data_IF_814762884613
#
_entry.id   IF_814762884613
#
_cell.length_a   1.000
_cell.length_b   1.000
_cell.length_c   1.000
_cell.angle_alpha   90.00
_cell.angle_beta   90.00
_cell.angle_gamma   90.00
#
_symmetry.space_group_name_H-M   'P 1'
#
loop_
_entity.id
_entity.type
_entity.pdbx_description
1 polymer ?
#
# COMPACT_ATOMS: atom_id res chain seq x y z
N UNK A 1 -25.43 52.36 -5.32
CA UNK A 1 -24.53 52.50 -6.49
C UNK A 1 -24.17 51.02 -6.43
N UNK A 2 -24.47 50.40 -7.45
CA UNK A 2 -23.92 49.04 -8.13
C UNK A 2 -23.73 49.44 -9.58
N UNK A 3 -21.99 49.45 -10.00
CA UNK A 3 -22.21 48.89 -11.60
C UNK A 3 -22.80 47.18 -12.37
N UNK A 4 -23.40 47.36 -13.99
CA UNK A 4 -23.89 46.17 -13.84
C UNK A 4 -22.49 45.45 -14.59
N UNK A 5 -22.92 43.99 -14.65
CA UNK A 5 -21.74 43.10 -15.16
C UNK A 5 -21.41 43.45 -16.89
N UNK A 6 -20.20 43.22 -17.26
CA UNK A 6 -19.74 43.67 -18.24
C UNK A 6 -19.59 42.74 -19.50
N UNK A 7 -20.59 42.40 -20.32
CA UNK A 7 -20.89 41.68 -21.37
C UNK A 7 -19.15 41.63 -22.20
N UNK A 8 -18.76 40.69 -23.26
CA UNK A 8 -18.34 40.49 -24.50
C UNK A 8 -17.05 40.09 -24.44
N UNK A 9 -16.81 38.85 -24.59
CA UNK A 9 -15.61 38.40 -25.56
C UNK A 9 -14.38 37.26 -24.94
N UNK A 10 -14.62 35.91 -25.10
CA UNK A 10 -14.07 35.60 -26.00
C UNK A 10 -14.37 33.98 -26.06
N UNK A 11 -14.08 33.00 -27.85
CA UNK A 11 -14.08 31.80 -27.91
C UNK A 11 -12.99 31.02 -26.90
N UNK A 12 -13.23 30.39 -26.39
CA UNK A 12 -12.60 29.09 -25.99
C UNK A 12 -13.18 28.64 -24.56
N UNK A 13 -13.65 27.69 -25.11
CA UNK A 13 -14.53 26.83 -24.23
C UNK A 13 -13.43 26.00 -23.06
N UNK A 14 -13.57 26.45 -21.78
CA UNK A 14 -13.00 26.26 -20.47
C UNK A 14 -14.03 24.30 -20.83
N UNK A 15 -12.93 23.43 -20.84
CA UNK A 15 -13.06 21.80 -20.96
C UNK A 15 -13.67 21.94 -19.37
N UNK A 16 -15.22 21.39 -19.05
CA UNK A 16 -14.93 21.22 -17.58
C UNK A 16 -14.05 20.05 -17.45
N UNK A 17 -13.21 21.02 -16.37
CA UNK A 17 -12.40 19.97 -15.52
C UNK A 17 -12.89 18.76 -14.93
N UNK A 18 -13.85 17.89 -15.43
CA UNK A 18 -14.95 17.46 -14.33
C UNK A 18 -14.25 16.78 -12.92
N UNK A 19 -13.33 16.94 -12.44
CA UNK A 19 -12.47 16.51 -11.67
C UNK A 19 -11.98 15.08 -12.02
N UNK A 20 -12.02 14.29 -12.97
CA UNK A 20 -11.56 12.82 -13.37
C UNK A 20 -10.40 13.12 -14.15
N UNK A 21 -9.49 13.92 -13.58
CA UNK A 21 -8.17 13.63 -14.19
C UNK A 21 -7.42 12.63 -13.74
N UNK A 22 -7.35 11.28 -14.73
CA UNK A 22 -6.78 10.02 -14.91
C UNK A 22 -5.30 10.44 -14.63
N UNK A 23 -4.77 10.45 -13.27
CA UNK A 23 -3.07 10.73 -13.26
C UNK A 23 -2.78 8.66 -13.42
N UNK A 24 -1.98 8.50 -14.34
CA UNK A 24 -1.35 7.36 -14.82
C UNK A 24 -0.25 7.58 -13.90
N UNK A 25 0.25 6.92 -12.50
CA UNK A 25 0.94 6.13 -11.66
C UNK A 25 2.24 5.14 -12.30
N UNK A 26 3.36 5.90 -12.98
CA UNK A 26 4.01 4.67 -13.33
C UNK A 26 4.10 3.37 -12.34
N UNK A 27 4.14 2.33 -13.26
CA UNK A 27 4.59 0.86 -12.49
C UNK A 27 5.39 1.20 -11.08
N UNK A 28 6.84 1.47 -11.41
CA UNK A 28 7.82 1.49 -10.50
C UNK A 28 7.66 2.50 -9.53
N UNK A 29 6.48 3.37 -9.06
CA UNK A 29 5.97 4.13 -7.93
C UNK A 29 5.06 3.92 -7.38
N UNK A 30 4.32 2.26 -8.27
CA UNK A 30 2.70 1.96 -8.09
C UNK A 30 2.87 1.38 -6.17
N UNK A 31 4.11 0.65 -6.16
CA UNK A 31 4.10 0.17 -4.47
C UNK A 31 4.23 1.26 -3.69
N UNK A 32 5.18 2.09 -4.03
CA UNK A 32 5.52 3.17 -3.12
C UNK A 32 4.11 4.41 -2.96
N UNK A 33 3.61 4.59 -3.82
CA UNK A 33 2.46 4.88 -3.90
C UNK A 33 1.10 4.70 -3.06
N UNK A 34 1.30 3.01 -3.23
CA UNK A 34 0.40 2.02 -2.43
C UNK A 34 0.51 2.57 -0.87
N UNK A 35 1.98 2.68 -0.67
CA UNK A 35 2.62 2.29 0.57
C UNK A 35 2.18 3.49 1.48
N UNK A 36 2.77 5.04 0.53
CA UNK A 36 2.33 6.41 1.58
C UNK A 36 0.22 6.51 1.84
N UNK A 37 -0.02 6.20 0.14
CA UNK A 37 -1.49 6.20 1.00
C UNK A 37 -1.64 5.40 1.64
N UNK A 38 -1.42 4.37 2.06
CA UNK A 38 -2.10 3.16 3.08
C UNK A 38 -1.44 3.27 3.97
N UNK A 39 -0.23 3.96 4.55
CA UNK A 39 0.29 4.23 5.77
C UNK A 39 1.16 5.82 5.97
N UNK A 40 0.23 6.95 5.98
CA UNK A 40 1.01 8.34 5.67
C UNK A 40 2.00 8.78 6.98
N UNK A 41 1.94 7.85 8.08
CA UNK A 41 2.72 7.84 8.90
C UNK A 41 3.18 6.57 9.34
N UNK A 42 3.84 5.62 8.89
CA UNK A 42 4.44 4.42 8.79
C UNK A 42 5.80 4.95 9.90
N UNK A 43 6.39 5.49 9.60
CA UNK A 43 7.85 5.83 10.74
C UNK A 43 7.39 6.11 12.14
N UNK A 44 6.22 6.66 12.21
CA UNK A 44 5.86 7.03 13.85
C UNK A 44 5.22 5.91 14.10
N UNK A 45 4.10 5.34 13.98
CA UNK A 45 3.34 4.28 13.85
C UNK A 45 3.51 2.94 13.37
N UNK A 46 4.63 2.86 13.20
CA UNK A 46 4.99 1.28 12.58
C UNK A 46 4.90 0.18 13.98
N UNK A 47 5.55 0.53 14.68
CA UNK A 47 5.39 0.05 16.41
C UNK A 47 3.59 -0.36 17.08
N UNK A 48 2.78 0.24 16.55
CA UNK A 48 1.34 0.40 16.67
C UNK A 48 0.52 -0.80 16.47
N UNK A 49 0.74 -1.71 16.66
CA UNK A 49 -0.21 -2.75 16.09
C UNK A 49 -1.86 -2.45 15.67
N UNK A 50 -2.64 -1.65 16.27
CA UNK A 50 -4.13 -1.13 15.77
C UNK A 50 -3.57 -0.50 14.29
N UNK A 51 -2.87 0.34 14.73
CA UNK A 51 -2.80 1.29 12.88
C UNK A 51 -2.65 0.20 12.00
N UNK A 52 -1.62 -0.56 12.31
CA UNK A 52 -1.61 -1.75 11.22
C UNK A 52 -2.65 -2.23 10.43
N UNK A 53 -3.24 -3.22 11.51
CA UNK A 53 -4.86 -3.74 11.28
C UNK A 53 -5.31 -3.01 10.35
N UNK A 54 -5.70 -1.39 10.98
CA UNK A 54 -6.90 -0.95 10.37
C UNK A 54 -6.61 -0.71 9.02
N UNK A 55 -5.00 -0.66 8.31
CA UNK A 55 -4.55 -0.09 6.54
C UNK A 55 -4.06 -1.63 5.98
N UNK A 56 -5.12 -2.84 5.98
CA UNK A 56 -4.30 -3.79 5.22
C UNK A 56 -5.17 -3.81 3.50
N UNK A 57 -3.96 -3.72 3.27
CA UNK A 57 -3.73 -4.17 1.81
C UNK A 57 -4.02 -5.38 1.26
N UNK A 58 -5.56 -5.30 0.39
CA UNK A 58 -5.24 -6.86 -0.14
C UNK A 58 -5.35 -6.76 -1.73
N UNK A 59 -4.48 -7.78 -2.34
CA UNK A 59 -4.25 -8.03 -3.38
C UNK A 59 -4.82 -8.99 -4.17
N UNK A 60 -4.70 -9.68 -5.22
CA UNK A 60 -4.87 -11.04 -5.83
C UNK A 60 -3.52 -11.67 -6.52
N UNK A 61 -2.72 -11.02 -6.44
CA UNK A 61 -1.11 -11.52 -6.55
C UNK A 61 -0.17 -11.88 -5.93
N UNK A 62 -0.06 -12.92 -5.27
CA UNK A 62 1.12 -12.99 -4.40
C UNK A 62 2.12 -11.94 -4.44
N UNK A 63 2.71 -12.03 -5.67
CA UNK A 63 4.25 -10.67 -5.80
C UNK A 63 3.93 -9.49 -5.35
N UNK A 64 3.01 -9.30 -5.67
CA UNK A 64 2.91 -7.33 -5.14
C UNK A 64 2.50 -7.65 -3.55
N UNK A 65 1.61 -8.49 -2.77
CA UNK A 65 2.00 -8.34 -1.44
C UNK A 65 3.72 -8.37 -1.20
N UNK A 66 4.23 -9.42 -1.41
CA UNK A 66 5.58 -9.66 -1.02
C UNK A 66 6.65 -7.72 -1.27
N UNK A 67 6.19 -7.54 -2.53
CA UNK A 67 6.92 -6.15 -3.39
C UNK A 67 6.10 -5.06 -1.99
N UNK A 68 5.24 -5.18 -1.52
CA UNK A 68 4.34 -4.23 -0.87
C UNK A 68 5.33 -4.24 0.56
N UNK A 69 5.56 -5.65 1.08
CA UNK A 69 5.97 -5.85 2.34
C UNK A 69 7.12 -5.49 2.30
N UNK A 70 8.38 -5.92 1.43
CA UNK A 70 9.58 -5.84 1.08
C UNK A 70 9.99 -3.99 1.37
N UNK A 71 8.88 -3.42 0.70
CA UNK A 71 9.10 -1.90 0.90
C UNK A 71 9.08 -1.45 1.84
N UNK A 72 7.65 -1.70 2.24
CA UNK A 72 7.87 -1.26 3.90
C UNK A 72 8.47 -1.72 5.11
N UNK A 73 9.19 -2.64 4.74
CA UNK A 73 10.41 -3.13 5.55
C UNK A 73 11.85 -2.20 5.56
N UNK A 74 11.81 -1.79 4.21
CA UNK A 74 12.98 -0.96 3.72
C UNK A 74 12.28 -0.12 4.03
N UNK A 75 11.79 0.81 4.79
CA UNK A 75 11.62 1.90 5.29
C UNK A 75 11.40 2.16 6.78
N UNK A 76 11.53 0.88 7.52
CA UNK A 76 11.33 0.71 8.66
C UNK A 76 12.89 0.57 9.52
N UNK A 77 13.19 1.63 10.36
CA UNK A 77 14.84 1.84 10.59
C UNK A 77 14.29 0.42 12.11
N UNK A 78 15.24 -0.67 11.66
CA UNK A 78 15.15 -1.74 12.26
C UNK A 78 17.12 -2.19 12.28
N UNK A 79 17.09 -2.42 13.68
CA UNK A 79 18.50 -3.37 13.41
C UNK A 79 18.03 -4.46 13.16
N UNK A 80 18.49 -5.26 11.82
CA UNK A 80 18.56 -6.77 11.12
C UNK A 80 18.31 -7.20 12.12
N UNK A 81 17.04 -7.99 12.25
CA UNK A 81 16.56 -9.59 13.43
C UNK A 81 16.49 -10.49 12.12
N UNK A 82 17.63 -11.40 12.09
CA UNK A 82 17.83 -12.99 11.40
C UNK A 82 17.12 -13.84 12.37
N UNK A 83 16.26 -14.29 11.76
CA UNK A 83 15.29 -15.54 12.83
C UNK A 83 15.08 -16.31 11.84
N UNK A 84 16.42 -17.09 12.54
CA UNK A 84 16.44 -18.67 11.76
C UNK A 84 15.39 -19.07 12.18
N UNK A 85 14.64 -19.79 11.23
CA UNK A 85 13.99 -21.09 11.10
C UNK A 85 14.62 -21.96 11.80
N UNK A 86 14.27 -22.68 13.49
CA UNK A 86 14.80 -23.57 13.38
C UNK A 86 13.93 -24.75 13.10
N UNK A 87 14.46 -25.20 11.86
CA UNK A 87 14.16 -26.64 10.77
C UNK A 87 14.57 -27.82 11.94
N UNK A 88 14.09 -27.85 13.63
CA UNK A 88 14.24 -29.19 14.12
C UNK A 88 13.40 -30.28 13.70
N UNK A 89 13.96 -30.56 12.39
CA UNK A 89 13.03 -32.17 12.16
C UNK A 89 12.66 -32.74 13.53
N UNK A 90 11.45 -32.65 14.01
CA UNK A 90 10.61 -33.10 15.19
C UNK A 90 10.31 -34.41 14.93
N UNK A 91 10.76 -35.22 14.71
CA UNK A 91 10.86 -36.96 13.82
C UNK A 91 9.28 -37.59 14.40
N UNK A 92 8.72 -36.18 15.19
CA UNK A 92 6.94 -36.65 15.67
C UNK A 92 6.01 -36.25 14.54
N UNK A 93 6.61 -35.21 13.79
CA UNK A 93 5.60 -34.44 12.80
C UNK A 93 4.89 -35.53 11.61
N UNK A 94 6.16 -36.65 11.27
CA UNK A 94 5.69 -37.39 10.02
C UNK A 94 4.72 -38.61 10.60
N UNK A 95 3.69 -38.27 11.93
CA UNK A 95 2.76 -38.37 12.55
C UNK A 95 1.22 -37.78 12.50
N UNK A 96 1.66 -36.49 12.46
CA UNK A 96 0.45 -35.64 12.15
C UNK A 96 0.52 -35.05 10.84
N UNK A 97 1.19 -35.43 9.74
CA UNK A 97 0.91 -34.95 8.63
C UNK A 97 0.18 -36.34 7.85
N UNK A 98 0.01 -37.04 8.59
CA UNK A 98 -1.53 -38.03 7.97
C UNK A 98 -2.68 -37.72 8.41
N UNK A 99 -2.83 -36.74 9.02
CA UNK A 99 -4.06 -36.45 9.69
C UNK A 99 -4.69 -35.32 9.15
N UNK A 100 -4.57 -34.59 7.95
CA UNK A 100 -4.75 -33.43 7.75
C UNK A 100 -5.40 -33.45 6.43
N UNK A 101 -4.92 -34.80 4.99
CA UNK A 101 -5.43 -35.10 3.67
C UNK A 101 -6.49 -35.76 3.98
N UNK A 102 -7.49 -35.85 4.63
CA UNK A 102 -8.33 -36.26 3.91
C UNK A 102 -9.87 -35.22 3.53
#
# INVERSE_FOLDING_TARGET
>A
MLMPMKDIGNDKLGEPNDGYGEISIPSEFLIQAIVETTYPNLLQDYNNGDFLQKRVVLTSTKYVVDSINNYVMSLIPSEEKEYCSTYSVNIFDEQLNLYLEF
#
